data_IF_895095315223
#
_entry.id   IF_895095315223
#
_cell.length_a   1.000
_cell.length_b   1.000
_cell.length_c   1.000
_cell.angle_alpha   90.00
_cell.angle_beta   90.00
_cell.angle_gamma   90.00
#
_symmetry.space_group_name_H-M   'P 1'
#
loop_
_entity.id
_entity.type
_entity.pdbx_description
1 polymer ?
#
# COMPACT_ATOMS: atom_id res chain seq x y z
N UNK A 1 -15.52 3.73 -4.00
CA UNK A 1 -15.41 3.91 -5.37
C UNK A 1 -16.43 3.62 -5.97
N UNK A 2 -16.45 2.10 -6.59
CA UNK A 2 -17.14 1.77 -7.64
C UNK A 2 -19.02 1.45 -6.92
N UNK A 3 -19.42 1.60 -5.70
CA UNK A 3 -20.07 1.82 -4.70
C UNK A 3 -21.01 3.36 -4.71
N UNK A 4 -20.05 4.10 -4.93
CA UNK A 4 -20.55 5.52 -4.54
C UNK A 4 -20.89 6.14 -5.93
N UNK A 5 -20.29 5.53 -7.27
CA UNK A 5 -20.73 6.02 -8.67
C UNK A 5 -22.12 5.32 -9.35
N UNK A 6 -22.04 3.86 -8.45
CA UNK A 6 -23.13 3.60 -9.06
C UNK A 6 -24.49 4.24 -8.24
N UNK A 7 -24.50 4.68 -6.50
CA UNK A 7 -25.55 5.38 -6.33
C UNK A 7 -25.62 6.79 -6.59
N UNK A 8 -24.68 7.60 -7.28
CA UNK A 8 -24.65 8.65 -7.99
C UNK A 8 -25.32 8.65 -9.39
N UNK A 9 -25.29 7.21 -10.22
CA UNK A 9 -25.66 7.09 -11.45
C UNK A 9 -27.05 7.15 -11.29
N UNK A 10 -27.23 6.28 -10.04
CA UNK A 10 -29.00 5.80 -9.84
C UNK A 10 -29.81 6.89 -9.42
N UNK A 11 -29.03 7.94 -8.25
CA UNK A 11 -29.80 9.13 -8.19
C UNK A 11 -30.06 10.25 -9.36
N UNK A 12 -29.01 10.11 -10.44
CA UNK A 12 -29.27 10.97 -11.46
C UNK A 12 -30.44 10.53 -12.37
N UNK A 13 -30.31 9.51 -13.25
CA UNK A 13 -31.15 8.84 -13.70
C UNK A 13 -32.43 8.81 -13.10
N UNK A 14 -32.77 8.60 -11.72
CA UNK A 14 -34.10 9.05 -10.95
C UNK A 14 -34.51 9.96 -10.91
N UNK A 15 -33.95 11.40 -10.53
CA UNK A 15 -34.19 12.63 -10.60
C UNK A 15 -34.32 13.00 -12.08
N UNK A 16 -33.56 12.55 -13.68
CA UNK A 16 -34.14 12.76 -14.70
C UNK A 16 -35.48 12.22 -14.97
N UNK A 17 -35.45 10.62 -15.49
CA UNK A 17 -36.48 10.33 -15.24
C UNK A 17 -37.89 11.14 -14.99
N UNK A 18 -37.85 11.90 -13.15
CA UNK A 18 -38.84 12.52 -12.66
C UNK A 18 -38.99 13.93 -13.32
N UNK A 19 -37.87 14.51 -14.56
CA UNK A 19 -38.18 15.45 -14.90
C UNK A 19 -38.62 15.74 -16.17
N UNK A 20 -38.89 14.41 -16.83
CA UNK A 20 -39.51 14.25 -18.13
C UNK A 20 -40.90 14.43 -18.18
N UNK A 21 -41.35 15.19 -18.81
CA UNK A 21 -42.49 15.77 -19.93
C UNK A 21 -43.19 15.05 -20.43
N UNK A 22 -42.41 14.23 -21.35
CA UNK A 22 -42.84 13.32 -22.36
C UNK A 22 -41.34 12.43 -22.96
N UNK A 23 -41.56 11.10 -23.28
CA UNK A 23 -40.84 10.38 -23.45
C UNK A 23 -40.49 11.01 -25.38
N UNK A 24 -38.65 11.56 -25.27
CA UNK A 24 -38.05 11.71 -26.89
C UNK A 24 -37.05 11.11 -26.81
N UNK A 25 -36.58 10.73 -27.94
CA UNK A 25 -35.27 10.40 -28.09
C UNK A 25 -33.86 10.51 -28.25
N UNK A 26 -34.63 12.17 -28.04
CA UNK A 26 -33.10 12.98 -27.27
C UNK A 26 -32.65 12.72 -25.91
N UNK A 27 -33.69 12.81 -25.05
CA UNK A 27 -33.11 12.39 -23.61
C UNK A 27 -32.61 10.98 -23.44
N UNK A 28 -33.22 9.71 -24.22
CA UNK A 28 -32.24 8.56 -24.56
C UNK A 28 -30.94 8.47 -25.06
N UNK A 29 -30.60 9.59 -25.53
CA UNK A 29 -29.20 9.32 -26.27
C UNK A 29 -28.18 10.36 -25.27
N UNK A 30 -28.77 10.76 -24.24
CA UNK A 30 -28.73 12.00 -23.52
C UNK A 30 -28.20 10.49 -22.25
N UNK A 31 -29.00 10.34 -22.20
CA UNK A 31 -28.92 8.95 -21.18
C UNK A 31 -27.62 7.90 -21.50
N UNK A 32 -27.46 7.92 -22.79
CA UNK A 32 -26.44 7.16 -23.11
C UNK A 32 -24.94 7.76 -22.80
N UNK A 33 -24.96 8.62 -23.34
CA UNK A 33 -23.56 9.70 -23.19
C UNK A 33 -23.27 10.14 -21.79
N UNK A 34 -24.19 10.22 -20.55
CA UNK A 34 -24.31 10.20 -19.19
C UNK A 34 -23.54 8.56 -18.64
N UNK A 35 -24.07 7.51 -19.46
CA UNK A 35 -23.47 6.67 -18.59
C UNK A 35 -22.49 6.57 -19.25
N UNK A 36 -21.83 6.31 -20.49
CA UNK A 36 -20.68 5.68 -20.82
C UNK A 36 -19.44 6.95 -20.51
N UNK A 37 -19.96 8.29 -20.12
CA UNK A 37 -19.26 9.01 -19.58
C UNK A 37 -18.41 8.59 -18.22
N UNK A 38 -19.71 8.36 -17.43
CA UNK A 38 -19.55 7.75 -15.97
C UNK A 38 -18.71 6.16 -16.09
N UNK A 39 -19.30 5.39 -17.05
CA UNK A 39 -17.93 4.09 -17.04
C UNK A 39 -16.66 4.83 -17.24
N UNK A 40 -16.44 5.75 -18.60
CA UNK A 40 -15.05 6.24 -18.91
C UNK A 40 -14.62 6.70 -17.27
N UNK A 41 -14.67 7.76 -17.02
CA UNK A 41 -14.41 8.42 -15.22
C UNK A 41 -14.18 6.52 -14.62
N UNK A 42 -15.10 6.08 -14.49
CA UNK A 42 -15.28 5.04 -13.26
C UNK A 42 -13.27 4.20 -14.01
N UNK A 43 -13.61 4.11 -14.93
CA UNK A 43 -12.18 3.39 -15.65
C UNK A 43 -11.27 3.97 -15.03
N UNK A 44 -11.12 5.31 -15.77
CA UNK A 44 -10.12 6.25 -15.84
C UNK A 44 -9.12 6.35 -13.96
N UNK A 45 -10.63 6.72 -13.09
CA UNK A 45 -10.26 6.69 -11.88
C UNK A 45 -9.74 5.23 -11.18
N UNK A 46 -10.13 4.60 -10.88
CA UNK A 46 -9.76 2.94 -11.24
C UNK A 46 -8.18 2.63 -11.56
N UNK A 47 -7.44 2.93 -12.55
CA UNK A 47 -6.58 2.47 -13.27
C UNK A 47 -5.13 3.91 -12.59
N UNK A 48 -5.83 5.33 -12.38
CA UNK A 48 -5.03 5.78 -11.74
C UNK A 48 -4.88 5.78 -10.39
N UNK A 49 -5.43 5.30 -9.76
CA UNK A 49 -5.57 4.72 -8.19
C UNK A 49 -4.79 3.63 -8.11
N UNK A 50 -4.88 2.85 -9.03
CA UNK A 50 -3.96 1.40 -9.10
C UNK A 50 -2.49 1.63 -9.32
N UNK A 51 -2.19 2.66 -10.15
CA UNK A 51 -0.73 2.86 -10.24
C UNK A 51 -0.49 3.59 -9.31
N UNK A 52 -1.19 4.66 -8.51
CA UNK A 52 -0.80 5.19 -7.59
C UNK A 52 -0.26 4.34 -6.37
N UNK A 53 -1.25 3.43 -6.17
CA UNK A 53 -1.04 2.40 -4.85
C UNK A 53 0.46 1.55 -5.83
N UNK A 54 0.21 0.90 -6.77
CA UNK A 54 1.54 0.29 -7.24
C UNK A 54 2.88 1.48 -6.95
N UNK A 55 2.66 2.35 -7.33
CA UNK A 55 3.80 3.46 -6.85
C UNK A 55 4.22 3.31 -5.64
N UNK A 56 3.13 3.88 -4.88
CA UNK A 56 4.00 3.98 -3.42
C UNK A 56 4.06 2.52 -3.01
N UNK A 57 3.66 1.41 -3.35
CA UNK A 57 4.01 -0.45 -2.85
C UNK A 57 5.74 -0.15 -3.13
N UNK A 58 6.07 0.38 -4.86
CA UNK A 58 7.09 0.20 -4.93
C UNK A 58 8.34 1.09 -4.44
N UNK A 59 8.22 2.22 -4.03
CA UNK A 59 8.65 3.55 -3.13
C UNK A 59 8.97 2.58 -1.93
N UNK A 60 8.17 2.02 -1.28
CA UNK A 60 8.14 1.62 0.11
C UNK A 60 9.06 0.49 0.26
N UNK A 61 9.36 -0.29 -1.08
CA UNK A 61 9.89 -2.09 -0.86
C UNK A 61 11.11 -1.11 -1.12
N UNK A 62 11.62 -0.21 -2.06
CA UNK A 62 12.70 0.32 -2.44
C UNK A 62 13.53 1.44 -0.83
N UNK A 63 12.72 2.01 0.01
CA UNK A 63 12.83 2.41 1.28
C UNK A 63 13.64 1.41 2.32
N UNK A 64 12.93 0.15 2.47
CA UNK A 64 12.93 -0.79 3.32
C UNK A 64 13.84 -1.97 3.00
N UNK A 65 14.19 -2.17 2.04
CA UNK A 65 15.31 -2.47 1.06
C UNK A 65 16.54 -1.84 1.54
N UNK A 66 16.95 -1.09 1.68
CA UNK A 66 18.02 0.00 1.58
C UNK A 66 17.84 0.16 3.50
N UNK A 67 16.89 0.91 4.19
CA UNK A 67 17.06 0.32 5.09
C UNK A 67 17.57 -0.56 6.32
N UNK A 68 16.65 -1.83 6.11
CA UNK A 68 17.16 -3.07 6.04
C UNK A 68 18.47 -3.85 5.76
N UNK A 69 19.36 -3.27 4.92
CA UNK A 69 20.56 -3.58 4.05
C UNK A 69 21.55 -2.86 4.53
N UNK A 70 21.16 -1.76 5.36
CA UNK A 70 22.02 -0.79 5.73
C UNK A 70 22.92 -1.31 7.13
N UNK A 71 21.91 -1.84 8.09
CA UNK A 71 22.43 -2.35 9.86
C UNK A 71 23.02 -3.70 9.07
N UNK A 72 22.22 -4.60 8.51
CA UNK A 72 23.24 -6.07 7.64
C UNK A 72 24.98 -5.78 7.37
N UNK A 73 24.72 -4.65 6.35
CA UNK A 73 26.38 -4.65 5.92
C UNK A 73 26.94 -4.12 7.29
N UNK A 74 26.33 -3.35 7.80
CA UNK A 74 27.47 -2.73 9.21
C UNK A 74 27.83 -3.77 9.87
N UNK A 75 26.95 -5.16 10.58
CA UNK A 75 27.24 -6.01 11.44
C UNK A 75 27.87 -7.18 10.56
N UNK A 76 28.11 -6.99 9.20
CA UNK A 76 28.76 -7.96 8.46
C UNK A 76 29.93 -7.48 8.32
N UNK A 77 30.21 -6.23 7.63
CA UNK A 77 31.50 -5.47 7.92
C UNK A 77 31.90 -5.87 9.31
N UNK A 78 31.36 -5.44 10.11
CA UNK A 78 32.39 -4.98 12.33
C UNK A 78 32.52 -6.40 12.35
N UNK A 79 31.83 -7.47 11.97
CA UNK A 79 32.20 -9.10 12.54
C UNK A 79 33.49 -9.69 11.47
N UNK A 80 33.35 -9.29 10.28
CA UNK A 80 34.67 -9.05 9.17
C UNK A 80 36.04 -8.75 9.84
N UNK A 81 36.03 -7.17 9.87
CA UNK A 81 36.85 -6.35 10.79
C UNK A 81 37.13 -7.30 12.34
N UNK A 82 36.68 -7.35 12.98
CA UNK A 82 36.57 -8.28 14.20
C UNK A 82 37.76 -9.36 13.84
N UNK A 83 37.23 -10.24 13.02
CA UNK A 83 37.64 -11.81 12.59
C UNK A 83 38.71 -11.72 11.83
N UNK A 84 39.58 -10.35 10.84
CA UNK A 84 40.50 -10.14 10.76
C UNK A 84 41.40 -9.66 11.20
N UNK A 85 40.95 -8.78 12.35
CA UNK A 85 42.00 -7.39 12.99
C UNK A 85 42.51 -7.34 14.35
N UNK A 86 41.45 -8.46 15.39
CA UNK A 86 41.42 -8.36 16.53
C UNK A 86 42.18 -9.33 16.89
N UNK A 87 42.79 -9.62 17.95
CA UNK A 87 43.31 -10.82 18.79
C UNK A 87 42.14 -11.26 19.96
N UNK A 88 40.91 -11.56 19.41
CA UNK A 88 40.04 -12.35 19.98
C UNK A 88 40.12 -13.60 20.99
N UNK A 89 39.42 -13.24 22.85
CA UNK A 89 39.49 -14.45 23.24
C UNK A 89 38.58 -15.62 22.51
N UNK A 90 38.87 -16.73 23.14
CA UNK A 90 38.30 -17.60 22.82
C UNK A 90 36.77 -17.35 22.52
N UNK A 91 35.42 -17.43 23.73
CA UNK A 91 34.17 -16.99 23.71
C UNK A 91 34.14 -15.71 22.32
N UNK A 92 34.42 -15.13 22.45
CA UNK A 92 34.53 -13.80 21.50
C UNK A 92 34.14 -14.04 20.29
N UNK A 93 35.86 -14.78 19.92
CA UNK A 93 35.67 -15.45 18.77
C UNK A 93 34.70 -16.33 18.44
N UNK A 94 34.03 -17.00 19.18
CA UNK A 94 33.17 -18.12 18.51
C UNK A 94 31.51 -17.39 18.42
N UNK A 95 31.29 -15.97 19.20
CA UNK A 95 30.16 -15.39 19.18
C UNK A 95 30.52 -14.39 17.27
N UNK A 96 31.49 -14.35 17.27
CA UNK A 96 32.05 -13.35 15.80
C UNK A 96 31.38 -14.00 14.80
N UNK A 97 31.99 -15.92 14.76
CA UNK A 97 32.00 -16.26 14.14
C UNK A 97 30.42 -17.22 13.70
N UNK A 98 30.03 -17.37 14.80
CA UNK A 98 28.39 -17.21 14.89
C UNK A 98 27.57 -16.33 14.17
N UNK A 99 28.02 -14.80 14.27
CA UNK A 99 27.14 -13.41 13.72
C UNK A 99 27.45 -13.46 12.39
N UNK A 100 28.41 -13.79 11.76
CA UNK A 100 28.72 -14.07 10.40
C UNK A 100 27.72 -14.45 9.63
N UNK A 101 27.63 -16.23 9.80
CA UNK A 101 26.62 -16.76 8.72
C UNK A 101 25.26 -16.33 9.20
N UNK A 102 24.71 -15.90 10.41
CA UNK A 102 23.90 -16.25 10.79
C UNK A 102 22.92 -14.13 9.60
N UNK A 103 23.91 -13.18 9.88
CA UNK A 103 24.15 -11.76 9.27
C UNK A 103 23.48 -11.87 8.08
N UNK A 104 24.21 -12.91 6.95
CA UNK A 104 24.39 -13.36 5.92
C UNK A 104 22.85 -14.41 5.61
N UNK A 105 22.43 -14.91 6.00
CA UNK A 105 21.33 -15.59 6.16
C UNK A 105 20.27 -14.72 6.28
N UNK A 106 19.92 -13.76 7.42
CA UNK A 106 19.23 -12.44 7.02
C UNK A 106 19.46 -11.81 6.01
N UNK A 107 20.09 -11.32 5.40
CA UNK A 107 20.34 -10.45 3.81
C UNK A 107 19.66 -11.56 2.89
N UNK A 108 19.94 -12.84 3.37
CA UNK A 108 19.14 -13.50 2.17
C UNK A 108 17.83 -13.74 1.84
N UNK A 109 17.25 -13.83 3.25
CA UNK A 109 15.21 -13.81 3.59
C UNK A 109 15.01 -12.40 3.40
N UNK A 110 15.66 -11.44 3.43
CA UNK A 110 15.50 -10.04 3.18
C UNK A 110 14.92 -10.04 1.59
N UNK A 111 16.24 -10.16 1.00
CA UNK A 111 15.99 -10.16 -0.36
C UNK A 111 14.73 -10.71 -0.66
N UNK A 112 14.77 -11.79 -0.52
CA UNK A 112 13.84 -13.06 -0.81
C UNK A 112 12.01 -12.63 -0.66
N UNK A 113 12.11 -12.07 0.76
CA UNK A 113 10.75 -11.45 0.90
C UNK A 113 10.49 -10.12 0.53
N UNK A 114 11.81 -9.32 -0.06
CA UNK A 114 11.03 -8.10 -0.82
C UNK A 114 11.30 -8.76 -2.55
N UNK A 115 11.40 -9.86 -2.69
CA UNK A 115 11.26 -10.04 -4.42
C UNK A 115 10.01 -11.27 -4.80
N UNK A 116 9.52 -11.74 -3.28
CA UNK A 116 8.01 -12.36 -3.61
C UNK A 116 7.09 -11.25 -3.01
N UNK A 117 7.16 -10.15 -2.44
CA UNK A 117 5.71 -8.87 -2.77
C UNK A 117 6.12 -8.11 -3.45
N UNK A 118 7.49 -8.33 -4.73
CA UNK A 118 7.37 -7.41 -5.69
C UNK A 118 6.42 -8.36 -6.69
N UNK A 119 6.54 -9.95 -7.04
CA UNK A 119 6.25 -10.58 -7.77
C UNK A 119 4.89 -10.96 -7.21
N UNK A 120 4.31 -11.19 -6.40
CA UNK A 120 2.82 -11.16 -6.28
C UNK A 120 2.06 -9.96 -6.46
N UNK A 121 2.52 -8.93 -7.17
CA UNK A 121 2.16 -8.41 -7.69
C UNK A 121 1.96 -8.08 -9.56
N UNK A 122 3.06 -8.92 -10.28
CA UNK A 122 3.35 -9.12 -11.40
C UNK A 122 2.40 -10.39 -12.03
N UNK A 123 2.05 -11.37 -11.17
CA UNK A 123 1.11 -12.59 -11.67
C UNK A 123 -0.23 -12.63 -11.63
N UNK A 124 -0.54 -11.35 -11.40
CA UNK A 124 -2.51 -11.42 -10.94
C UNK A 124 -2.69 -10.41 -11.83
N UNK A 125 -2.58 -10.40 -13.03
CA UNK A 125 -3.67 -8.96 -13.80
C UNK A 125 -5.27 -9.06 -13.41
N UNK A 126 -5.41 -9.20 -12.16
CA UNK A 126 -6.53 -8.75 -11.04
C UNK A 126 -6.34 -8.11 -9.61
N UNK A 127 -7.26 -6.94 -9.32
CA UNK A 127 -7.02 -6.32 -8.27
C UNK A 127 -7.44 -7.16 -7.43
N UNK A 128 -6.48 -8.11 -6.92
CA UNK A 128 -6.67 -8.89 -6.06
C UNK A 128 -5.93 -8.72 -4.33
N UNK A 129 -7.01 -8.31 -3.70
CA UNK A 129 -6.47 -7.98 -1.72
C UNK A 129 -5.18 -8.00 -1.56
N UNK A 130 -5.32 -6.47 -1.35
CA UNK A 130 -4.02 -6.37 -0.49
C UNK A 130 -3.20 -7.23 0.37
N UNK A 131 -1.78 -6.73 0.74
CA UNK A 131 -1.27 -8.09 1.76
C UNK A 131 -1.72 -7.65 3.34
N UNK A 132 -2.75 -6.94 3.50
CA UNK A 132 -3.51 -6.03 4.84
C UNK A 132 -1.97 -5.25 5.02
N UNK A 133 -1.35 -4.62 4.13
CA UNK A 133 0.37 -3.86 5.08
C UNK A 133 -0.43 -2.34 5.01
N UNK A 134 -1.68 -2.14 4.38
CA UNK A 134 -2.34 -0.53 4.02
C UNK A 134 -2.49 -0.20 5.44
N UNK A 135 -2.97 -0.93 6.31
CA UNK A 135 -3.31 -0.64 7.54
C UNK A 135 -2.27 -0.42 8.79
N UNK A 136 -1.39 -1.52 8.45
CA UNK A 136 -0.08 -1.19 9.46
C UNK A 136 0.88 -0.23 8.86
N UNK A 137 0.83 -0.11 7.47
CA UNK A 137 1.73 1.63 7.15
C UNK A 137 1.21 2.94 8.02
N UNK A 138 -0.41 2.74 7.40
CA UNK A 138 -1.08 4.14 8.38
C UNK A 138 -0.91 3.88 9.53
N UNK A 139 -0.66 3.07 10.34
CA UNK A 139 -0.84 2.36 11.74
C UNK A 139 0.75 3.19 12.46
N UNK A 140 1.72 2.89 11.79
CA UNK A 140 3.15 3.29 11.98
C UNK A 140 3.59 4.60 11.11
N UNK A 141 2.75 4.93 10.26
CA UNK A 141 2.87 6.47 10.34
C UNK A 141 2.27 7.38 11.30
N UNK A 142 0.96 7.15 11.45
CA UNK A 142 0.31 7.89 12.40
C UNK A 142 1.24 7.76 13.94
N UNK A 143 1.74 6.62 14.42
CA UNK A 143 2.38 5.99 15.80
C UNK A 143 4.12 6.84 15.56
N UNK A 144 4.34 7.20 14.58
CA UNK A 144 5.74 7.98 14.31
C UNK A 144 5.20 9.71 14.03
N UNK A 145 4.27 9.95 14.01
CA UNK A 145 3.70 11.30 14.12
C UNK A 145 2.72 11.58 15.26
N UNK A 146 3.32 10.52 16.12
CA UNK A 146 2.37 10.48 17.78
C UNK A 146 1.36 11.09 17.78
N UNK A 147 0.51 10.71 16.89
CA UNK A 147 -0.88 10.21 16.09
C UNK A 147 -1.86 9.76 16.67
N UNK A 148 -3.76 9.37 16.11
CA UNK A 148 -4.00 8.45 16.76
C UNK A 148 -5.00 7.84 15.31
N UNK A 149 -5.55 6.74 14.90
CA UNK A 149 -6.21 5.90 13.81
C UNK A 149 -7.67 5.38 14.54
N UNK A 150 -8.96 5.70 14.48
CA UNK A 150 -9.91 5.01 14.84
C UNK A 150 -10.52 4.28 13.55
N UNK A 151 -11.61 3.44 13.65
CA UNK A 151 -12.35 3.09 12.85
C UNK A 151 -13.62 3.04 13.12
N UNK A 152 -14.69 3.55 12.25
CA UNK A 152 -15.93 3.39 12.51
C UNK A 152 -16.76 2.39 11.53
N UNK A 153 -17.40 1.30 11.57
CA UNK A 153 -18.15 0.56 10.46
C UNK A 153 -19.32 0.36 10.61
N UNK A 154 -20.54 1.01 9.89
CA UNK A 154 -21.92 0.76 9.70
C UNK A 154 -22.33 -0.31 8.40
N UNK A 155 -23.19 -0.65 8.53
CA UNK A 155 -23.72 -1.51 6.99
C UNK A 155 -24.28 0.06 6.24
N UNK A 156 -25.40 1.11 7.12
CA UNK A 156 -25.63 2.07 6.64
C UNK A 156 -24.89 3.32 6.41
N UNK A 157 -23.15 3.09 6.93
CA UNK A 157 -22.43 4.22 6.14
C UNK A 157 -21.34 3.90 5.93
N UNK A 158 -20.78 2.46 5.46
CA UNK A 158 -19.66 1.97 5.27
C UNK A 158 -18.80 1.88 6.25
N UNK A 159 -17.53 1.74 5.89
CA UNK A 159 -16.29 2.02 6.98
C UNK A 159 -15.15 3.01 6.47
N UNK A 160 -15.69 4.41 8.01
CA UNK A 160 -14.46 4.84 7.71
C UNK A 160 -13.30 5.16 8.57
N UNK A 161 -12.08 5.51 8.63
CA UNK A 161 -10.79 5.68 9.29
C UNK A 161 -10.74 7.10 9.42
N UNK A 162 -10.32 7.58 10.72
CA UNK A 162 -9.83 9.01 11.14
C UNK A 162 -8.70 8.81 11.92
N UNK A 163 -7.72 9.78 10.95
CA UNK A 163 -6.70 9.94 11.62
C UNK A 163 -6.15 10.81 11.99
N UNK A 164 -5.97 11.30 13.51
CA UNK A 164 -5.56 12.77 13.96
C UNK A 164 -3.90 12.69 14.02
N UNK A 165 -3.59 13.82 13.68
CA UNK A 165 -2.17 13.83 14.00
C UNK A 165 -1.40 15.27 14.58
N UNK A 166 -1.03 15.69 15.45
CA UNK A 166 -0.89 16.66 16.21
C UNK A 166 0.29 17.33 15.76
N UNK A 167 0.08 18.82 15.37
CA UNK A 167 0.79 19.51 14.36
C UNK A 167 1.42 20.48 15.50
N UNK A 168 3.18 20.13 15.07
CA UNK A 168 4.33 21.01 15.88
C UNK A 168 3.79 22.06 15.71
N UNK A 169 3.69 23.16 17.02
CA UNK A 169 3.26 24.79 16.45
C UNK A 169 4.70 25.65 17.02
#
# INVERSE_FOLDING_TARGET
MTSEFRHLRACVIRLWVNSLQSPDLAYFQDMIRFNEAIDEALAESTATYAEEVNRSRDIFLAILGHDLRAPLQAVSMSTELLLRKAALEDDALKCAINIQPSTGHLAVMVGDLLELVRSASEELGEPTTSLGLGLFIVKEVVDAHQGTIEVCSSELDGTTFTVDLPRKV
#
